data_IF_638496226737
#
_entry.id   IF_638496226737
#
_cell.length_a   1.000
_cell.length_b   1.000
_cell.length_c   1.000
_cell.angle_alpha   90.00
_cell.angle_beta   90.00
_cell.angle_gamma   90.00
#
_symmetry.space_group_name_H-M   'P 1'
#
loop_
_entity.id
_entity.type
_entity.pdbx_description
1 polymer ?
#
# COMPACT_ATOMS: atom_id res chain seq x y z
N UNK A 1 47.36 62.17 65.98
CA UNK A 1 46.79 60.49 65.39
C UNK A 1 45.66 60.16 65.51
N UNK A 2 44.77 61.13 65.80
CA UNK A 2 43.36 60.22 65.63
C UNK A 2 42.73 60.44 64.51
N UNK A 3 42.57 61.31 64.28
CA UNK A 3 42.50 61.39 62.60
C UNK A 3 43.10 60.31 61.52
N UNK A 4 44.31 60.42 61.97
CA UNK A 4 45.37 59.22 60.40
C UNK A 4 44.23 58.25 61.11
N UNK A 5 43.73 57.30 62.04
CA UNK A 5 43.65 56.23 62.49
C UNK A 5 42.44 55.97 62.00
N UNK A 6 41.20 57.31 62.02
CA UNK A 6 40.01 56.97 61.52
C UNK A 6 40.02 56.77 60.04
N UNK A 7 41.08 57.75 59.24
CA UNK A 7 41.09 57.46 58.07
C UNK A 7 41.54 56.03 57.54
N UNK A 8 42.53 55.78 57.81
CA UNK A 8 43.25 54.15 57.93
C UNK A 8 41.89 53.06 58.00
N UNK A 9 41.16 53.18 59.19
CA UNK A 9 40.08 52.24 59.41
C UNK A 9 38.96 52.42 58.18
N UNK A 10 38.97 53.72 57.79
CA UNK A 10 38.09 53.77 56.79
C UNK A 10 38.24 53.57 55.32
N UNK A 11 39.34 53.92 55.23
CA UNK A 11 40.14 52.94 53.72
C UNK A 11 40.23 51.07 54.05
N UNK A 12 40.65 50.92 55.27
CA UNK A 12 40.49 49.22 55.44
C UNK A 12 38.79 48.50 54.99
N UNK A 13 38.05 49.59 56.02
CA UNK A 13 36.37 49.01 55.45
C UNK A 13 36.24 49.54 53.77
N UNK A 14 36.54 50.44 53.23
CA UNK A 14 36.23 50.74 52.17
C UNK A 14 36.91 49.43 50.78
N UNK A 15 38.32 48.77 50.83
CA UNK A 15 38.79 47.64 50.32
C UNK A 15 38.12 46.88 50.64
N UNK A 16 37.81 46.49 51.86
CA UNK A 16 36.87 45.19 52.48
C UNK A 16 35.72 45.09 51.72
N UNK A 17 34.77 46.42 51.63
CA UNK A 17 33.70 45.99 51.00
C UNK A 17 34.31 46.27 49.41
N UNK A 18 35.05 46.50 48.80
CA UNK A 18 35.12 46.48 47.11
C UNK A 18 35.81 45.02 46.77
N UNK A 19 36.59 44.00 47.42
CA UNK A 19 36.34 42.67 47.74
C UNK A 19 35.45 42.02 48.11
N UNK A 20 34.50 42.33 49.00
CA UNK A 20 33.32 41.88 49.11
C UNK A 20 32.39 42.00 48.02
N UNK A 21 32.45 43.25 47.41
CA UNK A 21 31.56 43.39 46.22
C UNK A 21 31.98 42.22 45.05
N UNK A 22 33.54 42.00 45.10
CA UNK A 22 34.51 41.58 43.82
C UNK A 22 34.21 40.15 43.83
N UNK A 23 34.25 39.43 45.39
CA UNK A 23 33.66 38.32 45.51
C UNK A 23 32.74 37.68 44.62
N UNK A 24 31.44 38.55 45.33
CA UNK A 24 30.21 38.95 44.88
C UNK A 24 29.88 38.60 43.63
N UNK A 25 30.34 39.54 42.80
CA UNK A 25 30.52 39.76 41.46
C UNK A 25 30.78 38.18 40.67
N UNK A 26 32.14 37.46 40.91
CA UNK A 26 32.94 36.42 40.63
C UNK A 26 31.55 35.14 41.40
N UNK A 27 31.40 34.94 42.47
CA UNK A 27 29.91 34.31 42.64
C UNK A 27 28.78 34.11 41.56
N UNK A 28 28.47 35.28 41.35
CA UNK A 28 27.10 35.72 40.28
C UNK A 28 27.29 34.72 38.96
N UNK A 29 28.74 35.47 38.89
CA UNK A 29 28.88 34.85 37.76
C UNK A 29 29.36 33.28 37.30
N UNK A 30 29.95 33.04 38.40
CA UNK A 30 30.52 31.71 38.45
C UNK A 30 28.88 30.78 38.60
N UNK A 31 27.93 31.24 39.21
CA UNK A 31 26.92 30.76 39.65
C UNK A 31 25.90 30.70 37.97
N UNK A 32 25.82 31.99 37.52
CA UNK A 32 25.28 31.81 35.87
C UNK A 32 26.10 30.87 34.89
N UNK A 33 27.20 31.06 34.62
CA UNK A 33 27.81 29.94 34.10
C UNK A 33 27.82 28.55 34.34
N UNK A 34 27.61 28.15 35.55
CA UNK A 34 27.09 27.00 36.10
C UNK A 34 25.49 26.30 35.39
N UNK A 35 24.79 27.66 35.72
CA UNK A 35 23.43 27.55 35.24
C UNK A 35 23.16 27.23 34.13
N UNK A 36 24.23 28.23 32.98
CA UNK A 36 24.00 28.18 31.35
C UNK A 36 25.03 26.53 31.22
N UNK A 37 26.27 26.09 31.99
CA UNK A 37 26.79 24.72 31.57
C UNK A 37 25.86 23.73 31.85
N UNK A 38 24.75 23.42 32.88
CA UNK A 38 23.69 22.88 33.51
C UNK A 38 22.79 22.93 32.60
N UNK A 39 22.46 24.17 31.95
CA UNK A 39 21.11 23.95 31.05
C UNK A 39 21.32 23.57 29.60
N UNK A 40 22.93 23.61 29.32
CA UNK A 40 23.44 23.35 28.26
C UNK A 40 23.72 21.69 27.99
N UNK A 41 23.45 21.22 29.20
CA UNK A 41 23.64 19.33 29.33
C UNK A 41 22.33 19.09 29.62
N UNK A 42 21.36 19.57 29.31
CA UNK A 42 19.66 19.00 29.43
C UNK A 42 19.41 18.72 27.61
N UNK A 43 19.29 17.63 27.39
CA UNK A 43 18.52 16.82 26.22
C UNK A 43 17.65 18.32 26.11
N UNK A 44 17.49 18.62 25.08
CA UNK A 44 15.71 18.94 24.93
C UNK A 44 15.09 18.06 24.27
N UNK A 45 15.31 16.71 24.38
CA UNK A 45 14.20 15.66 24.10
C UNK A 45 13.91 14.84 25.43
N UNK A 46 12.85 15.27 26.23
CA UNK A 46 12.29 14.95 26.70
C UNK A 46 11.56 13.21 26.56
N UNK A 47 11.99 12.77 27.56
CA UNK A 47 10.57 11.22 26.71
C UNK A 47 9.34 11.18 27.87
N UNK A 48 8.60 10.70 26.86
CA UNK A 48 7.43 10.40 27.81
C UNK A 48 7.41 8.94 28.34
N UNK A 49 6.85 8.90 29.52
CA UNK A 49 6.94 7.82 30.62
C UNK A 49 8.13 7.52 31.06
N UNK A 50 8.87 6.32 31.90
CA UNK A 50 9.60 6.06 31.88
C UNK A 50 11.03 5.99 31.52
N UNK A 51 11.95 6.51 31.76
CA UNK A 51 13.26 6.20 30.85
C UNK A 51 14.33 5.01 31.23
N UNK A 52 14.11 3.76 31.97
CA UNK A 52 13.83 2.84 32.25
C UNK A 52 13.13 1.74 32.70
N UNK A 53 12.55 0.76 32.36
CA UNK A 53 11.79 -0.11 31.86
C UNK A 53 12.27 -1.49 31.68
N UNK A 54 11.19 -1.98 32.34
CA UNK A 54 11.12 -4.20 32.72
C UNK A 54 10.25 -4.71 31.73
N UNK A 55 10.49 -5.40 31.42
CA UNK A 55 9.31 -6.23 30.91
C UNK A 55 9.51 -7.93 30.92
N UNK A 56 8.81 -8.69 30.47
CA UNK A 56 9.04 -9.75 30.33
C UNK A 56 9.70 -10.30 29.67
N UNK A 57 10.07 -11.78 29.36
CA UNK A 57 10.52 -12.49 27.79
C UNK A 57 9.57 -12.69 27.05
N UNK A 58 9.79 -12.23 26.19
CA UNK A 58 8.50 -12.00 25.23
C UNK A 58 7.25 -11.09 25.36
N UNK A 59 7.46 -10.30 26.21
CA UNK A 59 6.44 -9.02 26.50
C UNK A 59 6.87 -7.86 25.41
N UNK A 60 5.00 -7.28 25.47
CA UNK A 60 4.48 -6.05 24.41
C UNK A 60 5.59 -5.19 24.93
N UNK A 61 6.41 -4.23 24.38
CA UNK A 61 6.73 -3.14 24.61
C UNK A 61 6.09 -2.19 23.64
N UNK A 62 5.17 -1.29 24.12
CA UNK A 62 4.67 -0.17 23.66
C UNK A 62 5.50 0.84 24.06
N UNK A 63 5.87 1.51 22.35
CA UNK A 63 6.50 2.39 22.90
C UNK A 63 5.83 4.25 22.99
N UNK A 64 6.22 4.55 24.09
CA UNK A 64 5.16 5.99 24.40
C UNK A 64 5.63 7.00 24.11
N UNK A 65 7.25 7.03 23.03
CA UNK A 65 7.54 8.55 22.44
C UNK A 65 8.49 8.72 23.00
N UNK A 66 8.68 10.40 22.54
CA UNK A 66 9.23 11.76 23.30
C UNK A 66 9.18 12.76 22.45
N UNK A 67 8.97 13.64 23.25
CA UNK A 67 8.73 15.59 22.68
C UNK A 67 10.23 15.84 22.60
N UNK A 68 10.17 16.79 21.71
CA UNK A 68 11.68 17.57 21.52
C UNK A 68 10.73 19.17 21.18
N UNK A 69 11.54 20.24 21.94
CA UNK A 69 11.39 21.58 21.92
C UNK A 69 13.11 22.34 21.90
N UNK A 70 13.34 23.00 20.72
CA UNK A 70 14.41 23.64 20.19
C UNK A 70 14.58 24.95 20.07
N UNK A 71 14.80 25.87 20.13
CA UNK A 71 15.15 27.42 20.24
C UNK A 71 13.39 27.71 20.41
N UNK A 72 12.92 27.21 21.20
CA UNK A 72 10.89 27.67 21.31
C UNK A 72 10.34 26.63 20.24
N UNK A 73 11.22 26.39 18.86
CA UNK A 73 10.02 25.29 18.14
C UNK A 73 10.18 24.14 18.74
N UNK A 74 8.75 23.07 18.19
CA UNK A 74 8.39 21.50 18.59
C UNK A 74 8.80 20.99 17.07
N UNK A 75 9.93 20.51 17.55
CA UNK A 75 10.30 19.15 16.34
C UNK A 75 9.84 17.76 17.10
N UNK A 76 8.96 17.87 18.03
CA UNK A 76 8.96 16.02 18.31
C UNK A 76 8.28 14.95 17.19
N UNK A 77 7.52 15.51 16.02
CA UNK A 77 6.98 14.53 14.89
C UNK A 77 8.06 14.61 14.25
N UNK A 78 9.39 14.73 14.20
CA UNK A 78 10.90 14.86 13.30
C UNK A 78 11.46 14.21 14.60
N UNK A 79 11.15 13.46 15.62
CA UNK A 79 12.32 12.60 16.56
C UNK A 79 12.12 10.92 15.82
N UNK A 80 13.36 11.10 15.38
CA UNK A 80 14.15 9.42 14.73
C UNK A 80 14.29 8.58 15.87
N UNK A 81 13.24 7.61 16.20
CA UNK A 81 13.74 6.30 16.91
C UNK A 81 14.11 5.19 16.60
N UNK A 82 15.51 4.45 17.09
CA UNK A 82 16.61 3.55 16.88
C UNK A 82 16.13 2.78 17.93
N UNK A 83 15.95 1.40 17.75
CA UNK A 83 16.32 0.48 19.26
C UNK A 83 16.62 -0.92 18.59
N UNK A 84 17.51 -1.51 19.56
CA UNK A 84 18.34 -2.51 19.43
C UNK A 84 17.63 -3.84 20.42
N UNK A 85 16.09 -3.64 20.59
CA UNK A 85 15.16 -4.03 21.55
C UNK A 85 15.45 -5.59 20.96
N UNK A 86 14.99 -6.81 21.18
CA UNK A 86 15.36 -7.93 21.38
C UNK A 86 14.51 -8.52 22.28
N UNK A 87 12.95 -8.65 22.18
CA UNK A 87 12.28 -9.51 23.36
C UNK A 87 12.21 -10.30 23.66
N UNK A 88 12.92 -11.35 22.77
CA UNK A 88 12.87 -13.21 22.71
C UNK A 88 13.99 -13.31 23.47
N UNK A 89 14.85 -12.70 23.71
CA UNK A 89 16.42 -12.33 24.64
C UNK A 89 16.47 -11.70 25.97
N UNK A 90 16.60 -12.44 26.58
CA UNK A 90 16.34 -11.71 28.19
C UNK A 90 17.92 -10.57 28.55
N UNK A 91 17.83 -9.27 28.57
CA UNK A 91 19.16 -8.15 28.06
C UNK A 91 18.90 -7.12 28.31
N UNK A 92 19.61 -6.37 28.60
CA UNK A 92 19.23 -4.73 28.63
C UNK A 92 19.45 -4.07 26.98
N UNK A 93 18.44 -3.63 26.90
CA UNK A 93 18.26 -2.87 25.10
C UNK A 93 18.11 -1.54 25.31
N UNK A 94 18.67 -1.01 24.42
CA UNK A 94 18.24 0.79 24.20
C UNK A 94 17.83 1.40 23.37
N UNK A 95 16.37 1.83 23.56
CA UNK A 95 15.99 2.90 22.49
C UNK A 95 16.15 4.21 22.28
N UNK A 96 16.73 4.85 21.49
CA UNK A 96 17.46 6.14 21.00
C UNK A 96 16.93 6.83 20.30
N UNK A 97 16.48 8.06 20.97
CA UNK A 97 15.70 9.13 20.21
C UNK A 97 17.03 10.37 19.93
N UNK A 98 16.95 10.81 18.71
CA UNK A 98 17.46 11.74 17.93
C UNK A 98 16.86 13.15 17.00
N UNK A 99 17.02 13.95 17.24
CA UNK A 99 16.45 15.38 16.64
C UNK A 99 17.66 16.13 16.66
N UNK A 100 17.89 16.84 15.04
CA UNK A 100 18.51 17.84 14.86
C UNK A 100 20.20 17.72 15.67
N UNK A 101 20.49 16.61 16.07
CA UNK A 101 21.96 16.71 16.59
C UNK A 101 21.70 16.29 18.18
N UNK A 102 20.92 15.88 18.85
CA UNK A 102 20.85 15.93 20.23
C UNK A 102 20.19 14.51 20.22
N UNK A 103 20.18 13.84 21.08
CA UNK A 103 19.99 12.31 21.49
C UNK A 103 19.78 11.99 23.37
N UNK A 104 18.45 11.58 23.24
CA UNK A 104 18.27 10.82 24.21
C UNK A 104 18.10 9.33 24.28
N UNK A 105 17.86 8.73 25.27
CA UNK A 105 18.15 7.15 25.26
C UNK A 105 16.64 6.39 26.71
N UNK A 106 16.10 5.19 26.04
CA UNK A 106 15.53 4.55 27.10
C UNK A 106 16.23 3.04 27.73
N UNK A 107 16.25 2.92 28.39
CA UNK A 107 16.49 1.20 29.05
C UNK A 107 16.06 0.57 29.10
N UNK A 108 15.35 -0.26 28.12
CA UNK A 108 14.43 -1.86 28.41
C UNK A 108 15.56 -2.87 28.91
N UNK A 109 14.67 -3.58 29.93
CA UNK A 109 15.59 -4.50 30.33
C UNK A 109 14.30 -5.58 30.62
N UNK A 110 15.14 -6.87 29.65
CA UNK A 110 13.96 -8.10 29.19
C UNK A 110 14.48 -9.05 30.49
N UNK A 111 13.56 -9.37 31.16
CA UNK A 111 14.11 -10.83 32.09
C UNK A 111 14.08 -12.03 31.78
N UNK A 112 14.40 -12.64 32.32
CA UNK A 112 14.52 -13.81 31.57
C UNK A 112 13.21 -15.27 32.03
N UNK A 113 12.04 -14.51 32.17
CA UNK A 113 11.13 -15.24 32.54
C UNK A 113 10.15 -14.69 31.75
N UNK A 114 9.26 -15.17 31.06
CA UNK A 114 7.54 -15.03 30.59
C UNK A 114 6.72 -14.71 31.48
N UNK A 115 5.80 -13.82 31.47
CA UNK A 115 5.02 -13.90 32.69
C UNK A 115 3.85 -12.75 31.72
N UNK A 116 2.80 -13.00 31.94
CA UNK A 116 2.04 -14.56 31.28
C UNK A 116 2.83 -15.95 30.50
N UNK A 117 2.65 -17.10 30.75
CA UNK A 117 3.32 -17.73 29.57
C UNK A 117 2.21 -17.63 28.70
N UNK A 118 2.57 -17.69 27.26
CA UNK A 118 2.23 -18.50 26.13
C UNK A 118 3.09 -19.01 25.33
N UNK A 119 2.54 -20.15 25.27
CA UNK A 119 3.15 -21.52 24.30
C UNK A 119 2.29 -21.67 23.04
N UNK A 120 2.66 -22.07 22.25
CA UNK A 120 1.93 -22.40 20.99
C UNK A 120 2.64 -23.87 20.85
N UNK A 121 0.70 -24.33 20.27
CA UNK A 121 0.82 -26.18 20.25
C UNK A 121 1.42 -26.48 18.49
N UNK A 122 2.12 -27.16 18.41
CA UNK A 122 2.24 -27.82 17.21
C UNK A 122 3.65 -26.88 16.39
N UNK A 123 3.32 -26.90 15.46
CA UNK A 123 4.57 -25.81 14.77
C UNK A 123 4.87 -24.87 15.07
N UNK A 124 5.99 -23.53 15.10
CA UNK A 124 5.92 -22.87 15.19
C UNK A 124 6.39 -21.87 13.69
N UNK A 125 6.46 -23.22 12.60
CA UNK A 125 6.43 -22.35 10.94
C UNK A 125 5.69 -23.80 10.10
N UNK A 126 4.89 -23.07 9.49
CA UNK A 126 4.22 -23.70 8.86
C UNK A 126 4.26 -23.12 7.47
N UNK A 127 3.86 -23.88 6.48
CA UNK A 127 3.87 -23.91 4.91
C UNK A 127 2.73 -24.30 4.41
N UNK A 128 1.59 -22.86 3.79
CA UNK A 128 0.26 -23.91 2.97
C UNK A 128 0.66 -23.37 1.62
N UNK A 129 -0.63 -23.53 0.87
CA UNK A 129 -0.26 -22.84 -0.87
C UNK A 129 -1.73 -21.46 -0.03
N UNK A 130 -1.46 -21.25 -1.54
CA UNK A 130 -1.95 -19.97 -1.55
C UNK A 130 -3.72 -20.72 -1.79
N UNK A 131 -4.80 -20.42 -1.13
CA UNK A 131 -6.42 -20.73 -1.64
C UNK A 131 -6.52 -22.08 -0.58
N UNK A 132 -5.24 -22.64 -0.29
CA UNK A 132 -5.68 -23.70 0.60
C UNK A 132 -6.24 -23.12 2.48
N UNK A 133 -7.00 -23.47 3.26
CA UNK A 133 -7.44 -23.41 4.40
C UNK A 133 -6.14 -23.30 5.52
N UNK A 134 -5.37 -22.68 6.35
CA UNK A 134 -5.10 -22.46 7.41
C UNK A 134 -5.39 -23.41 8.42
N UNK A 135 -5.36 -24.43 9.44
CA UNK A 135 -6.12 -25.48 10.41
C UNK A 135 -4.77 -24.40 11.28
N UNK A 136 -5.49 -23.92 12.71
CA UNK A 136 -4.65 -23.65 13.46
C UNK A 136 -4.11 -24.84 14.31
N UNK A 137 -2.83 -24.91 15.10
CA UNK A 137 -2.53 -26.29 15.31
C UNK A 137 -3.12 -25.93 17.24
N UNK A 138 -3.13 -24.84 17.36
CA UNK A 138 -3.48 -24.20 18.90
C UNK A 138 -2.33 -23.54 19.67
N UNK A 139 -2.38 -23.04 20.62
CA UNK A 139 -1.72 -22.51 21.77
C UNK A 139 -2.68 -22.63 23.28
N UNK A 140 -1.70 -22.50 24.16
CA UNK A 140 -2.11 -22.59 25.41
C UNK A 140 -1.46 -21.25 25.99
N UNK A 141 -1.80 -20.71 27.40
CA UNK A 141 -1.76 -19.70 28.39
C UNK A 141 -2.31 -19.87 29.60
N UNK A 142 -1.16 -19.46 30.44
CA UNK A 142 -1.01 -19.40 31.64
C UNK A 142 -0.60 -18.07 33.02
N UNK A 143 -1.23 -17.85 34.08
CA UNK A 143 -0.66 -16.60 34.34
C UNK A 143 0.51 -17.09 35.17
N UNK A 144 1.14 -16.02 36.02
CA UNK A 144 2.05 -16.61 36.88
C UNK A 144 1.52 -17.26 38.46
N UNK A 145 0.72 -17.35 38.00
CA UNK A 145 -0.03 -18.30 39.31
C UNK A 145 -0.32 -19.97 39.01
N UNK A 146 -0.05 -20.05 37.70
CA UNK A 146 -0.76 -21.08 36.80
C UNK A 146 -2.20 -21.28 36.33
N UNK A 147 -2.83 -20.31 36.44
CA UNK A 147 -4.57 -19.96 36.51
C UNK A 147 -4.26 -20.21 34.64
N UNK A 148 -5.14 -20.97 34.10
CA UNK A 148 -5.57 -21.19 32.34
C UNK A 148 -6.40 -19.82 32.35
N UNK A 149 -5.50 -19.41 31.03
CA UNK A 149 -5.86 -17.72 30.56
C UNK A 149 -6.17 -17.89 29.13
N UNK A 150 -6.26 -19.14 28.73
CA UNK A 150 -5.90 -19.21 26.95
C UNK A 150 -6.94 -18.97 26.59
N UNK A 151 -8.60 -18.27 27.16
CA UNK A 151 -9.28 -17.80 26.19
C UNK A 151 -9.76 -16.40 26.05
N UNK A 152 -8.43 -15.89 26.60
CA UNK A 152 -8.00 -14.12 26.77
C UNK A 152 -6.88 -13.92 25.89
N UNK A 153 -6.16 -15.28 25.46
CA UNK A 153 -5.11 -14.89 24.13
C UNK A 153 -6.15 -13.95 22.41
N UNK A 154 -5.59 -13.12 22.27
CA UNK A 154 -6.10 -12.36 20.62
C UNK A 154 -5.05 -12.64 19.81
N UNK A 155 -6.12 -13.26 18.81
CA UNK A 155 -4.58 -13.78 17.38
C UNK A 155 -4.80 -12.56 16.44
N UNK A 156 -3.84 -12.48 16.12
CA UNK A 156 -4.14 -11.46 14.78
C UNK A 156 -3.40 -12.06 13.91
N UNK A 157 -3.85 -12.00 12.91
CA UNK A 157 -3.32 -12.03 11.62
C UNK A 157 -2.70 -11.38 10.38
N UNK A 158 -1.61 -11.67 9.97
CA UNK A 158 -1.56 -11.50 9.03
C UNK A 158 -2.24 -11.59 7.24
N UNK A 159 -2.38 -11.00 6.09
CA UNK A 159 -2.91 -11.48 5.18
C UNK A 159 -2.82 -12.67 4.53
N UNK A 160 -3.32 -13.99 4.69
CA UNK A 160 -3.23 -15.36 3.85
C UNK A 160 -3.42 -15.40 2.55
N UNK A 161 -4.24 -14.17 2.36
CA UNK A 161 -4.62 -14.10 0.56
C UNK A 161 -3.31 -13.65 -0.16
N UNK A 162 -2.24 -13.39 0.44
CA UNK A 162 -0.92 -13.28 -0.82
C UNK A 162 0.65 -13.92 -0.22
N UNK A 163 0.79 -14.15 -1.29
CA UNK A 163 2.04 -14.88 -1.16
C UNK A 163 3.44 -14.51 -0.74
N UNK A 164 3.83 -15.06 0.15
CA UNK A 164 5.37 -14.96 0.89
C UNK A 164 5.16 -15.08 2.75
N UNK A 165 5.99 -14.84 2.99
CA UNK A 165 6.20 -14.78 4.51
C UNK A 165 5.80 -14.57 5.39
N UNK A 166 4.58 -14.59 6.49
CA UNK A 166 3.46 -14.03 6.43
C UNK A 166 3.63 -14.26 8.86
N UNK A 167 3.50 -13.40 9.19
CA UNK A 167 3.15 -14.01 10.49
C UNK A 167 1.90 -13.76 11.59
N UNK A 168 1.43 -14.82 12.12
CA UNK A 168 0.73 -14.90 13.46
C UNK A 168 0.85 -14.51 14.38
N UNK A 169 0.32 -13.29 14.85
CA UNK A 169 0.88 -12.95 16.54
C UNK A 169 -0.28 -13.23 17.68
N UNK A 170 0.51 -14.38 18.29
CA UNK A 170 -0.68 -14.17 19.43
C UNK A 170 -0.28 -13.30 21.00
N UNK A 171 -1.24 -13.08 21.45
CA UNK A 171 -1.16 -11.82 22.59
C UNK A 171 -2.23 -12.13 23.75
N UNK A 172 -1.34 -12.27 24.66
CA UNK A 172 -2.71 -12.69 26.03
C UNK A 172 -1.81 -11.39 27.03
N UNK A 173 -2.84 -10.75 28.25
CA UNK A 173 -2.62 -10.13 28.64
C UNK A 173 -3.30 -10.63 30.20
N UNK A 174 -2.81 -10.53 31.61
CA UNK A 174 -3.05 -10.90 32.72
C UNK A 174 -3.93 -10.11 33.39
N UNK A 175 -3.95 -10.55 34.50
CA UNK A 175 -5.26 -9.25 35.23
C UNK A 175 -4.50 -8.36 35.88
N UNK A 176 -3.06 -8.59 35.89
CA UNK A 176 -1.79 -7.03 35.83
C UNK A 176 -1.96 -5.74 34.96
N UNK A 177 -2.31 -6.49 33.53
CA UNK A 177 -1.23 -5.54 32.84
C UNK A 177 -0.34 -6.44 32.09
N UNK A 178 0.05 -6.91 32.32
CA UNK A 178 1.68 -8.21 31.99
C UNK A 178 0.99 -8.32 30.72
N UNK A 179 2.03 -8.38 29.27
CA UNK A 179 1.54 -8.71 27.94
C UNK A 179 2.89 -9.39 27.65
N UNK A 180 2.71 -10.85 27.25
CA UNK A 180 3.44 -11.23 26.61
C UNK A 180 2.86 -12.03 25.10
N UNK A 181 3.49 -11.85 24.16
CA UNK A 181 3.26 -12.15 22.30
C UNK A 181 4.33 -12.89 21.59
N UNK A 182 3.77 -13.79 21.42
CA UNK A 182 4.53 -15.13 20.79
C UNK A 182 4.05 -15.01 19.13
N UNK A 183 4.60 -15.54 17.91
CA UNK A 183 4.57 -15.91 16.81
C UNK A 183 4.49 -16.86 16.21
N UNK A 184 4.03 -17.14 15.46
CA UNK A 184 3.83 -18.40 14.03
C UNK A 184 4.22 -17.61 12.77
N UNK A 185 5.17 -18.53 11.80
CA UNK A 185 5.57 -18.02 10.74
C UNK A 185 4.61 -19.16 9.98
N UNK A 186 4.12 -18.64 9.20
CA UNK A 186 3.66 -19.09 7.99
C UNK A 186 4.15 -18.54 6.60
N UNK A 187 4.45 -19.39 5.96
CA UNK A 187 4.42 -19.30 4.51
C UNK A 187 3.57 -19.60 3.52
N UNK A 188 3.17 -18.73 2.73
CA UNK A 188 2.14 -19.22 1.58
C UNK A 188 2.62 -18.65 0.68
N UNK A 189 3.02 -20.09 -0.33
CA UNK A 189 3.50 -20.51 -1.74
C UNK A 189 2.69 -19.88 -2.64
N UNK A 190 3.02 -19.86 -3.58
CA UNK A 190 1.96 -19.59 -5.09
C UNK A 190 1.43 -21.06 -5.56
N UNK A 191 0.24 -20.56 -5.69
CA UNK A 191 -0.81 -21.83 -6.26
C UNK A 191 -1.25 -21.28 -7.74
N UNK A 192 -0.93 -21.56 -8.61
CA UNK A 192 -1.59 -21.25 -9.87
C UNK A 192 -2.59 -22.24 -10.47
N UNK A 193 -3.01 -23.36 -9.46
CA UNK A 193 -4.10 -23.96 -9.38
C UNK A 193 -5.34 -24.06 -8.69
N UNK A 194 -5.09 -23.04 -7.65
CA UNK A 194 -6.27 -23.47 -6.54
C UNK A 194 -7.90 -22.59 -6.81
N UNK A 195 -8.59 -23.36 -6.77
CA UNK A 195 -10.24 -23.16 -7.18
C UNK A 195 -10.59 -21.73 -6.98
N UNK A 196 -11.07 -21.03 -8.01
CA UNK A 196 -11.51 -20.02 -8.37
C UNK A 196 -12.73 -19.53 -9.11
N UNK A 197 -13.80 -18.68 -8.95
CA UNK A 197 -14.87 -18.46 -9.97
C UNK A 197 -13.97 -17.93 -11.55
N UNK A 198 -12.81 -17.03 -11.27
CA UNK A 198 -12.01 -16.64 -12.15
C UNK A 198 -12.60 -15.12 -12.12
N UNK A 199 -11.81 -14.56 -12.81
CA UNK A 199 -11.82 -12.50 -12.81
C UNK A 199 -12.84 -12.32 -14.19
N UNK A 200 -13.65 -12.16 -14.14
CA UNK A 200 -14.26 -11.35 -15.33
C UNK A 200 -13.32 -9.99 -15.91
N UNK A 201 -13.20 -9.85 -16.98
CA UNK A 201 -12.58 -8.55 -17.67
C UNK A 201 -13.82 -8.19 -18.87
N UNK A 202 -14.13 -7.42 -18.16
CA UNK A 202 -15.39 -6.60 -19.10
C UNK A 202 -15.30 -6.21 -20.07
N UNK A 203 -15.11 -6.22 -21.53
CA UNK A 203 -14.55 -5.48 -22.89
C UNK A 203 -16.00 -4.71 -23.07
N UNK A 204 -15.77 -3.35 -23.18
CA UNK A 204 -16.84 -2.26 -23.70
C UNK A 204 -16.34 -0.95 -24.79
N UNK A 205 -16.90 -0.57 -25.25
CA UNK A 205 -15.90 -0.07 -26.21
C UNK A 205 -16.41 1.25 -26.54
N UNK A 206 -18.02 1.80 -26.67
CA UNK A 206 -18.77 2.77 -27.03
C UNK A 206 -19.34 2.95 -26.25
N UNK A 207 -19.69 4.43 -25.81
CA UNK A 207 -21.37 4.53 -24.65
C UNK A 207 -21.99 5.69 -25.09
N UNK A 208 -23.05 5.69 -25.50
CA UNK A 208 -24.09 7.04 -25.87
C UNK A 208 -25.37 7.80 -24.69
N UNK A 209 -25.62 8.64 -25.45
CA UNK A 209 -26.74 8.97 -24.55
C UNK A 209 -28.07 8.74 -25.33
N UNK A 210 -28.78 8.08 -24.61
CA UNK A 210 -30.17 7.10 -25.23
C UNK A 210 -31.00 8.59 -25.71
N UNK A 211 -30.96 9.65 -24.91
CA UNK A 211 -31.89 10.75 -25.68
C UNK A 211 -31.21 11.66 -27.02
N UNK A 212 -30.02 11.02 -27.32
CA UNK A 212 -28.96 11.33 -28.91
C UNK A 212 -28.01 10.43 -29.06
N UNK A 213 -28.83 9.18 -29.62
CA UNK A 213 -28.19 8.30 -30.48
C UNK A 213 -27.45 8.77 -31.57
N UNK A 214 -25.94 7.59 -31.59
CA UNK A 214 -25.19 8.20 -32.42
C UNK A 214 -26.03 6.97 -34.09
N UNK A 215 -25.90 7.57 -35.01
CA UNK A 215 -26.65 7.60 -36.56
C UNK A 215 -26.05 5.91 -37.21
N UNK A 216 -24.95 5.38 -36.45
CA UNK A 216 -24.15 4.16 -36.57
C UNK A 216 -24.63 3.29 -35.61
N UNK A 217 -25.34 3.36 -34.83
CA UNK A 217 -25.97 2.83 -33.64
C UNK A 217 -25.93 1.37 -33.63
N UNK A 218 -26.74 1.31 -35.23
CA UNK A 218 -27.14 0.06 -35.63
C UNK A 218 -25.87 -1.22 -36.37
N UNK A 219 -24.77 -0.27 -36.83
CA UNK A 219 -24.29 -1.10 -37.67
C UNK A 219 -22.87 -1.24 -36.87
N UNK A 220 -23.04 -0.71 -35.58
CA UNK A 220 -22.13 -1.40 -34.19
C UNK A 220 -22.46 -1.67 -33.10
N UNK A 221 -23.88 -2.26 -33.09
CA UNK A 221 -24.71 -2.81 -32.09
C UNK A 221 -23.62 -3.42 -31.10
N UNK A 222 -22.76 -4.59 -31.42
CA UNK A 222 -22.24 -5.10 -30.65
C UNK A 222 -21.17 -4.66 -29.80
N UNK A 223 -21.20 -3.24 -30.45
CA UNK A 223 -19.75 -2.28 -29.47
C UNK A 223 -20.43 -1.22 -28.62
N UNK A 224 -21.61 -0.83 -28.74
CA UNK A 224 -22.27 0.03 -27.87
C UNK A 224 -22.99 -0.08 -26.71
N UNK A 225 -22.76 0.93 -25.72
CA UNK A 225 -23.74 0.26 -24.16
C UNK A 225 -24.41 2.06 -24.02
N UNK A 226 -25.51 2.47 -23.47
CA UNK A 226 -26.26 3.66 -23.05
C UNK A 226 -25.60 4.03 -21.85
N UNK A 227 -25.79 5.05 -21.62
CA UNK A 227 -24.67 5.35 -20.35
C UNK A 227 -26.07 5.19 -19.30
N UNK A 228 -27.12 5.23 -19.54
CA UNK A 228 -28.06 4.53 -18.09
C UNK A 228 -28.10 3.22 -18.18
N UNK A 229 -27.96 2.07 -19.05
CA UNK A 229 -27.94 1.05 -19.05
C UNK A 229 -26.34 0.66 -18.30
N UNK A 230 -24.94 1.06 -18.50
CA UNK A 230 -24.11 1.46 -17.90
C UNK A 230 -24.34 1.72 -16.84
N UNK A 231 -24.88 2.42 -16.41
CA UNK A 231 -24.83 3.55 -14.05
C UNK A 231 -25.92 2.03 -14.43
N UNK A 232 -26.50 1.97 -14.44
CA UNK A 232 -27.30 0.29 -13.89
C UNK A 232 -26.30 -0.70 -13.46
N UNK A 233 -25.58 -1.10 -14.13
CA UNK A 233 -24.67 -2.13 -14.07
C UNK A 233 -23.79 -1.80 -12.90
N UNK A 234 -23.42 -0.10 -12.98
CA UNK A 234 -22.27 -0.15 -12.26
C UNK A 234 -22.66 -0.05 -10.77
N UNK A 235 -24.05 0.65 -10.18
CA UNK A 235 -25.01 0.82 -9.12
C UNK A 235 -25.44 -0.54 -8.40
N UNK A 236 -25.64 -1.75 -9.98
CA UNK A 236 -25.64 -3.40 -9.06
C UNK A 236 -24.35 -3.53 -8.52
N UNK A 237 -22.97 -3.33 -9.32
CA UNK A 237 -21.70 -3.80 -8.67
C UNK A 237 -21.69 -3.29 -7.50
N UNK A 238 -21.75 -1.48 -7.35
CA UNK A 238 -21.69 -0.98 -5.73
C UNK A 238 -22.21 -1.67 -4.96
N UNK A 239 -23.67 -1.85 -5.01
CA UNK A 239 -24.50 -2.58 -4.07
C UNK A 239 -24.64 -4.10 -3.79
N UNK A 240 -23.93 -4.76 -4.39
CA UNK A 240 -23.02 -6.22 -4.21
C UNK A 240 -21.12 -6.30 -3.49
N UNK A 241 -20.63 -5.06 -3.46
CA UNK A 241 -19.97 -4.94 -3.01
C UNK A 241 -18.63 -5.42 -3.72
N UNK A 242 -18.85 -5.25 -5.52
CA UNK A 242 -17.77 -5.16 -5.97
C UNK A 242 -16.08 -5.18 -5.41
N UNK A 243 -15.07 -5.72 -5.84
CA UNK A 243 -13.71 -4.66 -5.56
C UNK A 243 -12.87 -4.75 -7.41
N UNK A 244 -12.51 -4.13 -7.03
CA UNK A 244 -11.51 -3.70 -8.62
C UNK A 244 -10.41 -3.83 -8.26
N UNK A 245 -9.73 -4.44 -9.10
CA UNK A 245 -8.48 -5.09 -8.77
C UNK A 245 -7.22 -4.22 -9.54
N UNK A 246 -6.41 -3.66 -9.34
CA UNK A 246 -5.41 -3.38 -10.41
C UNK A 246 -4.73 -3.80 -10.77
N UNK A 247 -4.06 -3.55 -12.32
CA UNK A 247 -3.63 -4.74 -12.71
C UNK A 247 -2.01 -5.16 -12.84
N UNK A 248 -1.68 -4.71 -11.55
CA UNK A 248 -0.76 -5.26 -10.71
C UNK A 248 -1.20 -6.32 -10.10
N UNK A 249 -2.30 -6.30 -9.34
CA UNK A 249 -2.68 -7.55 -8.53
C UNK A 249 -3.38 -8.55 -9.31
N UNK A 250 -4.20 -7.82 -10.56
CA UNK A 250 -4.15 -8.69 -11.89
C UNK A 250 -2.92 -9.95 -12.14
N UNK A 251 -1.90 -9.23 -12.23
CA UNK A 251 -0.74 -10.15 -12.69
C UNK A 251 -0.21 -10.69 -11.51
N UNK A 252 -0.48 -10.35 -10.10
CA UNK A 252 -0.25 -10.79 -8.71
C UNK A 252 -1.19 -12.40 -8.36
N UNK A 253 -2.32 -12.32 -9.04
CA UNK A 253 -3.68 -13.21 -9.51
C UNK A 253 -3.41 -14.05 -10.38
N UNK A 254 -3.21 -13.99 -11.22
CA UNK A 254 -2.94 -14.43 -12.76
C UNK A 254 -1.33 -15.84 -12.19
N UNK A 255 -0.37 -14.54 -11.85
CA UNK A 255 0.80 -15.97 -11.03
C UNK A 255 1.13 -16.77 -9.85
N UNK A 256 -0.56 -16.78 -9.56
CA UNK A 256 -0.91 -17.85 -8.45
C UNK A 256 -0.27 -16.86 -6.85
N UNK A 257 0.06 -15.84 -6.78
CA UNK A 257 0.45 -14.83 -5.63
C UNK A 257 -0.45 -14.26 -4.73
N UNK A 258 -1.30 -14.08 -5.27
CA UNK A 258 -2.70 -13.14 -4.66
C UNK A 258 -3.85 -13.92 -4.94
N UNK A 259 -4.74 -13.89 -4.13
CA UNK A 259 -6.20 -14.26 -4.28
C UNK A 259 -6.97 -13.16 -3.68
N UNK A 260 -7.94 -13.11 -5.09
CA UNK A 260 -8.85 -11.88 -5.07
C UNK A 260 -9.94 -12.34 -4.38
N UNK A 261 -10.82 -11.16 -3.93
CA UNK A 261 -12.19 -11.39 -3.62
C UNK A 261 -13.01 -12.09 -4.38
N UNK A 262 -14.45 -13.03 -4.27
CA UNK A 262 -14.96 -13.72 -5.43
C UNK A 262 -15.72 -12.86 -6.35
N UNK A 263 -16.23 -11.64 -5.42
CA UNK A 263 -17.05 -10.69 -6.51
C UNK A 263 -15.56 -10.02 -6.95
N UNK A 264 -14.71 -9.99 -7.92
CA UNK A 264 -13.86 -8.82 -8.66
C UNK A 264 -14.24 -9.25 -9.82
N UNK A 265 -13.92 -7.68 -10.32
CA UNK A 265 -14.56 -7.39 -12.09
C UNK A 265 -13.40 -6.58 -12.22
N UNK A 266 -12.61 -6.57 -13.37
CA UNK A 266 -12.13 -5.64 -14.37
C UNK A 266 -13.03 -4.66 -15.37
N UNK A 267 -12.80 -3.28 -15.48
CA UNK A 267 -14.22 -3.10 -16.34
C UNK A 267 -12.90 -2.36 -17.29
N UNK A 268 -13.15 -2.71 -18.99
CA UNK A 268 -12.31 -1.74 -20.26
C UNK A 268 -13.55 -1.46 -21.10
N UNK A 269 -12.68 -0.18 -21.37
CA UNK A 269 -12.86 0.58 -22.44
C UNK A 269 -12.19 0.39 -23.33
N UNK A 270 -12.13 0.00 -24.82
CA UNK A 270 -11.20 -0.38 -25.98
C UNK A 270 -11.77 1.23 -26.96
N UNK A 271 -10.44 1.82 -27.43
CA UNK A 271 -10.38 2.28 -28.65
C UNK A 271 -9.70 3.87 -28.22
N UNK A 272 -10.55 3.94 -26.69
CA UNK A 272 -10.28 5.82 -26.85
C UNK A 272 -11.46 7.02 -27.26
N UNK A 273 -12.46 6.15 -27.41
CA UNK A 273 -13.35 6.85 -28.45
C UNK A 273 -14.02 8.04 -27.78
N UNK A 274 -14.16 9.03 -28.53
CA UNK A 274 -14.92 10.05 -28.09
C UNK A 274 -16.48 10.20 -26.86
N UNK A 275 -17.25 9.03 -28.06
CA UNK A 275 -18.34 8.57 -27.14
C UNK A 275 -18.15 7.91 -25.71
N UNK A 276 -17.00 7.22 -25.22
CA UNK A 276 -17.00 6.63 -24.41
C UNK A 276 -16.43 8.23 -23.39
N UNK A 277 -15.54 9.26 -23.40
CA UNK A 277 -14.41 10.01 -23.26
C UNK A 277 -15.68 10.81 -22.72
N UNK A 278 -16.54 11.14 -23.71
CA UNK A 278 -17.81 12.35 -22.99
C UNK A 278 -19.07 11.25 -22.42
N UNK A 279 -19.68 10.34 -22.70
CA UNK A 279 -20.61 9.78 -21.43
C UNK A 279 -20.33 8.93 -20.99
N UNK A 280 -19.12 8.33 -21.12
CA UNK A 280 -18.90 7.07 -20.00
C UNK A 280 -17.96 7.56 -18.94
N UNK A 281 -16.94 8.31 -18.86
CA UNK A 281 -16.55 8.70 -18.12
C UNK A 281 -17.05 9.41 -16.86
N UNK A 282 -18.05 10.52 -17.38
CA UNK A 282 -19.25 11.13 -15.69
C UNK A 282 -20.39 9.81 -15.22
N UNK A 283 -20.12 8.59 -16.25
CA UNK A 283 -20.98 7.35 -15.37
C UNK A 283 -20.35 7.19 -14.26
N UNK A 284 -18.83 6.96 -14.37
CA UNK A 284 -17.76 5.91 -14.05
C UNK A 284 -17.44 6.85 -12.37
N UNK A 285 -16.91 8.59 -12.90
CA UNK A 285 -16.97 9.26 -11.92
C UNK A 285 -18.03 9.49 -10.87
N UNK A 286 -19.43 9.71 -11.20
CA UNK A 286 -21.05 9.71 -10.86
C UNK A 286 -20.80 8.30 -9.82
N UNK A 287 -20.71 7.26 -10.40
CA UNK A 287 -20.63 5.65 -9.93
C UNK A 287 -19.32 5.65 -8.54
N UNK A 288 -18.43 6.13 -8.61
CA UNK A 288 -17.22 5.89 -8.15
C UNK A 288 -16.59 4.83 -8.22
N UNK A 289 -16.64 4.12 -10.16
CA UNK A 289 -16.32 2.75 -10.66
C UNK A 289 -14.97 3.03 -11.22
N UNK A 290 -14.26 2.17 -10.91
CA UNK A 290 -12.42 2.75 -11.81
C UNK A 290 -12.73 1.66 -13.15
N UNK A 291 -12.18 2.35 -14.27
CA UNK A 291 -12.06 1.19 -15.59
C UNK A 291 -10.66 1.86 -16.26
N UNK A 292 -10.40 0.97 -16.86
CA UNK A 292 -9.11 0.95 -17.77
C UNK A 292 -9.77 1.26 -19.26
N UNK A 293 -8.95 2.41 -19.53
CA UNK A 293 -9.37 2.83 -21.12
C UNK A 293 -8.54 2.17 -21.86
N UNK A 294 -8.43 1.81 -22.93
CA UNK A 294 -7.45 1.02 -23.40
C UNK A 294 -7.34 2.12 -25.05
N UNK A 295 -6.14 2.88 -24.87
CA UNK A 295 -6.19 3.99 -25.66
C UNK A 295 -5.27 4.19 -27.57
N UNK A 296 -6.54 3.88 -28.24
CA UNK A 296 -5.42 3.96 -29.80
C UNK A 296 -4.88 5.35 -29.79
N UNK A 297 -3.05 5.71 -29.56
CA UNK A 297 -2.72 6.54 -29.20
C UNK A 297 -2.03 7.33 -30.21
N UNK A 298 -2.54 7.40 -31.42
CA UNK A 298 -1.90 8.06 -32.84
C UNK A 298 -3.47 8.98 -33.22
N UNK A 299 -4.71 8.36 -32.45
CA UNK A 299 -5.85 9.20 -32.81
C UNK A 299 -6.01 10.50 -31.56
N UNK A 300 -5.30 11.52 -31.68
CA UNK A 300 -4.81 12.27 -30.70
C UNK A 300 -4.64 11.89 -29.00
N UNK A 301 -3.98 10.74 -28.94
CA UNK A 301 -4.61 9.88 -27.20
C UNK A 301 -3.76 11.28 -26.53
N UNK A 302 -2.25 11.60 -26.69
CA UNK A 302 -1.90 12.47 -25.87
C UNK A 302 -2.98 13.60 -25.12
N UNK A 303 -3.78 14.49 -25.98
CA UNK A 303 -4.83 15.38 -25.87
C UNK A 303 -5.67 15.01 -25.06
N UNK A 304 -6.66 13.99 -25.85
CA UNK A 304 -7.97 12.89 -24.88
C UNK A 304 -7.37 13.03 -23.64
N UNK A 305 -6.33 12.34 -23.51
CA UNK A 305 -5.73 12.19 -21.98
C UNK A 305 -5.56 13.14 -21.08
N UNK A 306 -5.16 14.34 -21.95
CA UNK A 306 -5.26 15.73 -20.48
C UNK A 306 -6.32 16.27 -20.76
N UNK A 307 -7.49 16.00 -21.88
CA UNK A 307 -8.81 16.37 -21.25
C UNK A 307 -9.34 16.22 -20.52
N UNK A 308 -9.64 14.39 -20.27
CA UNK A 308 -10.06 13.84 -19.98
C UNK A 308 -9.72 13.10 -18.70
N UNK A 309 -9.04 13.71 -17.90
CA UNK A 309 -8.18 13.13 -16.76
C UNK A 309 -9.61 12.78 -15.65
N UNK A 310 -9.54 12.00 -15.20
CA UNK A 310 -10.30 11.11 -14.25
C UNK A 310 -9.62 9.81 -13.07
N UNK A 311 -10.00 10.72 -11.51
CA UNK A 311 -9.69 9.59 -10.38
C UNK A 311 -9.99 7.98 -10.92
N UNK A 312 -10.81 8.11 -11.63
CA UNK A 312 -11.67 6.43 -12.39
C UNK A 312 -11.49 6.05 -13.84
N UNK A 313 -10.66 6.90 -14.17
CA UNK A 313 -9.96 6.13 -15.38
C UNK A 313 -8.39 6.32 -15.19
N UNK A 314 -8.01 4.87 -15.79
CA UNK A 314 -6.88 4.45 -16.10
C UNK A 314 -6.72 4.39 -17.18
N UNK A 315 -5.44 5.23 -17.93
CA UNK A 315 -5.27 5.12 -19.11
C UNK A 315 -4.23 4.21 -19.85
N UNK A 316 -4.50 2.80 -20.52
CA UNK A 316 -3.72 1.84 -21.17
C UNK A 316 -3.60 1.75 -22.58
N UNK A 317 -2.41 0.95 -23.02
CA UNK A 317 -2.02 0.90 -24.31
C UNK A 317 -3.25 -0.01 -24.99
N UNK A 318 -3.49 0.94 -26.08
CA UNK A 318 -4.14 0.05 -27.63
C UNK A 318 -3.50 0.00 -28.84
N UNK A 319 -2.38 0.37 -28.60
CA UNK A 319 -1.41 0.47 -29.41
C UNK A 319 -1.11 2.28 -30.00
N UNK A 320 0.07 2.46 -30.27
CA UNK A 320 -0.26 3.93 -31.02
C UNK A 320 -0.67 3.75 -32.25
N UNK A 321 -0.43 3.30 -33.35
CA UNK A 321 -0.79 3.35 -34.84
C UNK A 321 -1.14 1.64 -35.39
N UNK A 322 -1.01 0.69 -34.43
CA UNK A 322 -1.26 -0.60 -34.96
C UNK A 322 -2.86 -1.15 -35.07
N UNK A 323 -3.97 -0.20 -34.95
CA UNK A 323 -4.72 -0.42 -34.87
C UNK A 323 -5.71 -0.32 -36.07
N UNK A 324 -5.18 -1.20 -37.41
CA UNK A 324 -5.11 -0.37 -38.41
C UNK A 324 -5.00 -2.11 -39.20
N UNK A 325 -5.91 -2.14 -40.64
CA UNK A 325 -6.23 -3.38 -41.16
C UNK A 325 -4.49 -3.61 -41.82
N UNK A 326 -4.35 -4.62 -42.35
CA UNK A 326 -2.59 -4.64 -42.77
C UNK A 326 -2.30 -6.53 -43.02
N UNK A 327 -3.28 -7.23 -41.70
CA UNK A 327 -2.31 -8.47 -41.85
C UNK A 327 -3.51 -9.32 -42.33
N UNK A 328 -3.22 -10.75 -41.77
CA UNK A 328 -3.96 -11.58 -42.94
C UNK A 328 -4.43 -13.02 -42.07
N UNK A 329 -4.00 -12.41 -40.60
CA UNK A 329 -4.82 -13.24 -39.49
C UNK A 329 -5.71 -12.75 -38.59
N UNK A 330 -7.22 -13.54 -37.96
CA UNK A 330 -7.87 -13.35 -37.57
C UNK A 330 -9.05 -11.97 -38.45
N UNK A 331 -8.65 -10.99 -37.35
CA UNK A 331 -9.81 -9.64 -38.35
C UNK A 331 -9.14 -9.17 -39.44
N UNK A 332 -7.95 -9.36 -39.62
CA UNK A 332 -6.57 -8.45 -40.36
C UNK A 332 -6.29 -7.47 -39.58
N UNK A 333 -5.83 -7.03 -38.73
CA UNK A 333 -5.00 -6.09 -37.80
C UNK A 333 -3.62 -6.53 -38.42
N UNK A 334 -2.98 -5.18 -38.04
CA UNK A 334 -1.57 -4.92 -39.18
C UNK A 334 -0.33 -5.57 -37.68
N UNK A 335 -1.01 -5.55 -36.78
CA UNK A 335 -0.03 -6.27 -35.48
C UNK A 335 0.67 -7.11 -36.15
N UNK A 336 0.18 -8.65 -36.09
CA UNK A 336 0.98 -9.82 -36.31
C UNK A 336 1.54 -10.02 -37.38
N UNK A 337 1.55 -8.61 -38.29
CA UNK A 337 2.34 -8.43 -39.67
C UNK A 337 3.05 -7.53 -39.64
N UNK A 338 3.85 -6.88 -38.99
CA UNK A 338 4.39 -5.83 -38.35
C UNK A 338 5.92 -6.24 -37.96
N UNK A 339 7.25 -5.11 -38.69
CA UNK A 339 8.35 -5.77 -38.11
C UNK A 339 8.42 -5.62 -36.31
N UNK A 340 9.80 -6.40 -36.54
CA UNK A 340 9.78 -6.49 -34.77
C UNK A 340 10.36 -4.70 -34.54
N UNK A 341 11.00 -4.00 -35.10
CA UNK A 341 11.43 -2.73 -35.03
C UNK A 341 10.07 -1.63 -34.90
N UNK A 342 9.53 -1.91 -35.65
CA UNK A 342 8.22 -1.20 -36.03
C UNK A 342 6.93 -1.38 -34.88
N UNK A 343 7.30 -2.47 -34.15
CA UNK A 343 6.32 -3.15 -33.33
C UNK A 343 6.38 -2.36 -31.66
N UNK A 344 7.80 -2.61 -31.82
CA UNK A 344 8.58 -2.17 -30.22
C UNK A 344 8.77 -0.74 -30.37
N UNK A 345 8.62 0.13 -31.99
CA UNK A 345 8.66 1.80 -31.46
C UNK A 345 7.07 2.18 -31.05
N UNK A 346 6.30 1.41 -31.76
CA UNK A 346 4.33 2.08 -31.36
C UNK A 346 4.44 1.41 -30.08
N UNK A 347 4.80 0.08 -29.72
CA UNK A 347 4.32 -0.27 -28.13
C UNK A 347 5.20 1.09 -27.25
N UNK A 348 6.67 1.22 -27.34
CA UNK A 348 7.07 2.33 -26.53
C UNK A 348 6.36 3.78 -26.36
N UNK A 349 5.62 4.26 -27.89
CA UNK A 349 5.24 4.83 -27.90
C UNK A 349 4.46 5.41 -27.61
N UNK A 350 3.31 4.38 -27.39
CA UNK A 350 1.54 4.23 -26.67
C UNK A 350 2.04 4.19 -25.34
N UNK A 351 3.07 3.38 -24.84
CA UNK A 351 3.34 3.33 -23.22
C UNK A 351 3.78 4.90 -22.84
N UNK A 352 5.03 5.62 -23.63
CA UNK A 352 4.71 6.85 -23.46
C UNK A 352 3.61 8.13 -23.41
N UNK A 353 2.79 7.83 -24.02
CA UNK A 353 1.40 8.79 -24.10
C UNK A 353 0.77 8.17 -22.98
N UNK A 354 0.43 7.09 -22.61
CA UNK A 354 -0.51 6.46 -21.71
C UNK A 354 0.35 7.32 -20.23
N UNK A 355 1.37 6.91 -20.05
CA UNK A 355 2.01 7.37 -18.90
C UNK A 355 2.07 5.71 -18.14
N UNK A 356 1.96 4.31 -18.83
CA UNK A 356 1.29 3.25 -18.25
C UNK A 356 1.73 2.29 -18.79
N UNK A 357 2.09 1.34 -18.51
CA UNK A 357 2.77 0.31 -19.35
C UNK A 357 2.18 -1.26 -18.30
N UNK A 358 1.32 -1.32 -17.69
CA UNK A 358 0.48 -1.92 -16.89
C UNK A 358 -0.61 -2.91 -17.83
N UNK A 359 -0.76 -2.47 -18.67
CA UNK A 359 -1.82 -3.50 -19.92
C UNK A 359 -1.84 -3.08 -20.93
N UNK A 360 -2.06 -4.24 -21.65
CA UNK A 360 -2.12 -3.52 -23.18
C UNK A 360 -3.64 -4.52 -23.32
N UNK A 361 -4.16 -4.31 -25.08
CA UNK A 361 -5.64 -4.81 -25.52
C UNK A 361 -4.75 -4.59 -27.18
N UNK A 362 -4.47 -6.15 -27.83
CA UNK A 362 -4.19 -6.12 -28.63
C UNK A 362 -5.77 -5.85 -30.04
N UNK A 363 -4.49 -5.01 -30.67
CA UNK A 363 -6.06 -4.55 -31.41
C UNK A 363 -6.51 -5.35 -32.48
N UNK A 364 -7.80 -5.46 -32.95
CA UNK A 364 -8.51 -6.55 -33.09
C UNK A 364 -8.62 -7.68 -32.53
N UNK A 365 -7.96 -7.71 -31.45
CA UNK A 365 -8.03 -9.00 -30.60
C UNK A 365 -6.93 -10.21 -31.48
N UNK A 366 -6.17 -9.29 -32.43
CA UNK A 366 -5.07 -10.03 -33.76
C UNK A 366 -4.07 -10.25 -33.20
N UNK A 367 -3.55 -11.71 -32.83
CA UNK A 367 -1.80 -11.98 -32.34
C UNK A 367 -1.29 -12.77 -32.65
N UNK A 368 0.17 -13.12 -32.73
CA UNK A 368 0.82 -14.30 -33.02
C UNK A 368 1.91 -14.49 -31.89
N UNK A 369 2.85 -15.51 -32.16
CA UNK A 369 4.08 -15.91 -31.03
C UNK A 369 5.15 -14.43 -31.33
N UNK A 370 5.25 -13.65 -31.88
CA UNK A 370 5.94 -12.55 -32.76
C UNK A 370 5.13 -11.52 -31.79
N UNK A 371 4.12 -11.33 -31.82
CA UNK A 371 2.96 -9.86 -31.22
C UNK A 371 3.33 -10.29 -29.58
N UNK A 372 2.95 -11.52 -29.22
CA UNK A 372 3.35 -11.98 -27.62
C UNK A 372 5.12 -11.46 -27.38
N UNK A 373 5.49 -12.23 -28.04
CA UNK A 373 6.92 -11.56 -27.57
C UNK A 373 7.19 -10.36 -27.71
N UNK A 374 6.82 -9.13 -28.88
CA UNK A 374 6.57 -7.80 -28.51
C UNK A 374 6.32 -7.07 -27.26
N UNK A 375 4.96 -7.82 -27.16
CA UNK A 375 4.16 -7.09 -25.84
C UNK A 375 4.90 -7.61 -24.37
N UNK A 376 5.42 -8.75 -24.30
CA UNK A 376 6.15 -8.98 -23.35
C UNK A 376 7.92 -7.85 -22.90
N UNK A 377 8.38 -7.88 -24.37
CA UNK A 377 9.74 -7.34 -24.08
C UNK A 377 9.71 -6.06 -24.06
N UNK A 378 8.29 -5.69 -24.26
CA UNK A 378 8.11 -3.95 -23.95
C UNK A 378 7.24 -3.86 -22.48
N UNK A 379 7.65 -4.72 -21.77
CA UNK A 379 7.37 -4.73 -20.61
C UNK A 379 6.01 -4.56 -20.05
N UNK A 380 5.17 -5.00 -20.49
CA UNK A 380 3.51 -4.57 -20.19
C UNK A 380 3.62 -6.20 -19.22
N UNK A 381 2.77 -5.89 -18.23
CA UNK A 381 2.72 -7.06 -16.76
C UNK A 381 1.22 -7.59 -17.25
N UNK A 382 -0.03 -7.39 -18.06
CA UNK A 382 -1.01 -7.98 -18.48
C UNK A 382 -1.61 -7.73 -19.85
N UNK A 383 -1.42 -8.54 -21.03
CA UNK A 383 -2.37 -8.03 -21.76
C UNK A 383 -3.58 -8.98 -21.90
N UNK A 384 -4.90 -8.30 -22.68
CA UNK A 384 -6.04 -8.66 -23.30
C UNK A 384 -6.41 -8.96 -24.81
N UNK A 385 -6.58 -10.04 -25.05
CA UNK A 385 -7.71 -10.62 -25.85
C UNK A 385 -9.13 -10.45 -26.50
N UNK A 386 -9.74 -10.87 -27.32
CA UNK A 386 -11.04 -11.31 -27.71
C UNK A 386 -11.84 -12.36 -27.25
N UNK A 387 -10.51 -13.71 -26.92
CA UNK A 387 -11.15 -14.46 -26.22
C UNK A 387 -12.32 -14.55 -25.24
N UNK A 388 -13.34 -15.76 -25.33
CA UNK A 388 -14.14 -15.14 -24.05
C UNK A 388 -14.06 -15.75 -23.48
N UNK A 389 -14.55 -15.49 -21.91
CA UNK A 389 -13.64 -16.33 -20.88
C UNK A 389 -13.33 -15.11 -19.48
N UNK A 390 -13.52 -16.03 -18.21
CA UNK A 390 -12.64 -15.15 -17.30
C UNK A 390 -11.46 -15.84 -17.12
N UNK A 391 -10.63 -14.62 -16.70
CA UNK A 391 -9.04 -14.64 -16.30
C UNK A 391 -8.61 -15.84 -14.87
N UNK A 392 -7.92 -17.00 -15.08
CA UNK A 392 -7.61 -17.95 -13.80
C UNK A 392 -6.02 -17.88 -13.36
N UNK A 393 -6.15 -17.92 -12.46
CA UNK A 393 -4.24 -18.63 -11.84
C UNK A 393 -3.86 -19.24 -12.76
N UNK A 394 -3.02 -19.04 -13.09
CA UNK A 394 -1.83 -20.29 -14.31
C UNK A 394 -2.28 -19.96 -15.54
N UNK A 395 -3.32 -18.36 -16.10
CA UNK A 395 -3.36 -18.19 -17.74
C UNK A 395 -2.09 -17.62 -18.10
N UNK A 396 -2.28 -17.87 -19.21
CA UNK A 396 -0.81 -16.43 -19.46
C UNK A 396 -1.13 -14.67 -19.47
N UNK A 397 -0.73 -14.51 -18.62
CA UNK A 397 -0.46 -12.54 -18.37
C UNK A 397 -1.08 -11.88 -19.83
N UNK A 398 -0.31 -12.46 -20.82
CA UNK A 398 -0.06 -11.63 -22.25
C UNK A 398 -1.16 -12.00 -22.98
N UNK A 399 -2.45 -12.93 -22.52
CA UNK A 399 -3.59 -13.52 -23.41
C UNK A 399 -4.75 -14.18 -22.86
N UNK A 400 -5.04 -12.63 -21.96
CA UNK A 400 -6.00 -12.28 -20.87
C UNK A 400 -7.01 -12.62 -21.61
N UNK A 401 -8.52 -13.40 -21.48
CA UNK A 401 -9.69 -13.81 -21.65
C UNK A 401 -10.23 -13.05 -21.31
N UNK A 402 -11.32 -11.87 -22.55
CA UNK A 402 -12.03 -11.37 -21.42
C UNK A 402 -13.96 -11.79 -21.99
N UNK A 403 -14.86 -10.72 -20.99
CA UNK A 403 -16.51 -11.39 -21.30
C UNK A 403 -16.56 -10.00 -21.80
N UNK A 404 -17.69 -10.11 -23.37
CA UNK A 404 -17.75 -9.31 -24.20
C UNK A 404 -19.22 -8.61 -23.05
N UNK A 405 -18.88 -6.86 -23.51
CA UNK A 405 -20.60 -6.44 -23.21
C UNK A 405 -21.34 -5.90 -24.94
N UNK A 406 -22.49 -5.89 -24.73
CA UNK A 406 -23.09 -5.46 -26.10
C UNK A 406 -24.27 -4.54 -25.54
N UNK A 407 -24.71 -3.44 -27.19
CA UNK A 407 -26.07 -3.22 -26.71
C UNK A 407 -27.26 -3.92 -26.53
N UNK A 408 -27.95 -4.18 -25.77
CA UNK A 408 -29.38 -4.62 -25.83
C UNK A 408 -29.21 -5.91 -24.60
N UNK A 409 -27.98 -6.01 -23.85
CA UNK A 409 -27.88 -6.29 -23.14
C UNK A 409 -28.75 -6.37 -21.60
N UNK A 410 -29.67 -7.01 -21.24
CA UNK A 410 -30.36 -6.61 -20.08
C UNK A 410 -29.33 -6.36 -18.66
N UNK A 411 -29.31 -5.86 -17.47
CA UNK A 411 -29.29 -5.67 -16.26
C UNK A 411 -28.82 -7.32 -15.90
N UNK A 412 -29.72 -8.47 -16.12
CA UNK A 412 -29.69 -9.79 -15.37
C UNK A 412 -28.68 -10.45 -16.66
N UNK A 413 -28.92 -10.54 -17.68
CA UNK A 413 -27.87 -11.40 -18.04
C UNK A 413 -26.13 -10.53 -18.20
N UNK A 414 -26.17 -8.50 -18.21
CA UNK A 414 -24.48 -8.73 -17.11
C UNK A 414 -24.70 -9.71 -16.25
N UNK A 415 -25.18 -9.41 -14.80
CA UNK A 415 -24.86 -9.85 -13.99
C UNK A 415 -24.98 -11.75 -13.80
N UNK A 416 -25.29 -12.16 -15.00
CA UNK A 416 -24.51 -13.90 -15.19
C UNK A 416 -23.90 -13.79 -15.97
N UNK A 417 -23.23 -13.08 -16.37
CA UNK A 417 -21.64 -12.96 -17.05
C UNK A 417 -20.97 -12.91 -15.97
N UNK A 418 -20.93 -12.09 -14.74
CA UNK A 418 -20.02 -11.30 -13.84
C UNK A 418 -19.44 -12.05 -12.90
N UNK A 419 -21.39 -12.27 -12.28
CA UNK A 419 -21.21 -13.26 -10.92
C UNK A 419 -20.22 -14.41 -10.90
N UNK A 420 -19.81 -14.61 -9.58
CA UNK A 420 -18.41 -15.86 -9.18
C UNK A 420 -19.60 -16.94 -10.10
#
# INVERSE_FOLDING_TARGET
>A
NRQRARHAKRMKRYRQRKILVLILAVLVVAVAGFAILYQAKQSPIKLNGDAEMTISLNGVYDEPGATAKIDGKDYSKKIKIDSDLDTTKAGKYTVKYSVKGYTAKRTITVTGEMDPVLELTGASKITVKLGESFDEPGYKATDKKGNDITKDVKVSYDDLNKAGNRKLAYTVEDSKGNKTRVFRNVTVEPNTSYQTPGLPICMYHYVYDENDPPEDLNKRFGNYISAQALEAELNWLNSEDYYYPTWKEVREYIDGKLKLPDKSIVLCFDDGAKSFLDHGIPVLEKCKVPATCFMITSSNGEEKIAQYQSDYVYYESHSHNMHRPGGNIGHGGIFPAISHEEGMADLKKSIEICGSGDAFAYPYGDYNDSSVAMVKEAGFLCAVTTQPGKAKPGDNPLLLPRVRMSLGQSLEAFQKKVQP
#
